data_IF_329864710702
#
_entry.id   IF_329864710702
#
_cell.length_a   1.000
_cell.length_b   1.000
_cell.length_c   1.000
_cell.angle_alpha   90.00
_cell.angle_beta   90.00
_cell.angle_gamma   90.00
#
_symmetry.space_group_name_H-M   'P 1'
#
loop_
_entity.id
_entity.type
_entity.pdbx_description
1 polymer ?
#
# COMPACT_ATOMS: atom_id res chain seq x y z
N UNK A 1 -21.18 0.76 8.29
CA UNK A 1 -21.31 1.38 6.58
C UNK A 1 -20.36 0.64 6.30
N UNK A 2 -19.83 1.17 4.85
CA UNK A 2 -19.06 1.34 4.18
C UNK A 2 -17.41 2.70 4.90
N UNK A 3 -18.63 3.66 5.30
CA UNK A 3 -18.06 4.50 6.46
C UNK A 3 -17.18 4.29 7.49
N UNK A 4 -17.43 2.94 8.15
CA UNK A 4 -16.77 2.17 9.22
C UNK A 4 -15.53 2.00 9.01
N UNK A 5 -15.65 1.19 7.61
CA UNK A 5 -14.05 0.59 7.20
C UNK A 5 -12.71 1.28 7.05
N UNK A 6 -13.04 2.42 6.82
CA UNK A 6 -11.82 3.64 6.68
C UNK A 6 -12.16 4.70 6.96
N UNK A 7 -11.31 4.94 8.77
CA UNK A 7 -12.09 6.64 8.68
C UNK A 7 -10.33 7.45 8.53
N UNK A 8 -10.42 8.47 7.39
CA UNK A 8 -9.47 9.28 7.56
C UNK A 8 -9.06 10.47 8.43
N UNK A 9 -8.34 9.74 9.51
CA UNK A 9 -8.11 10.68 11.04
C UNK A 9 -7.21 11.65 10.33
N UNK A 10 -7.74 12.67 9.38
CA UNK A 10 -7.26 14.07 9.33
C UNK A 10 -7.07 14.92 10.45
N UNK A 11 -6.31 14.21 11.43
CA UNK A 11 -5.67 15.09 12.28
C UNK A 11 -4.25 15.54 12.44
N UNK A 12 -3.60 16.90 11.88
CA UNK A 12 -2.62 17.03 11.96
C UNK A 12 -2.05 17.25 13.16
N UNK A 13 -1.14 15.77 13.48
CA UNK A 13 -0.12 15.92 15.13
C UNK A 13 0.11 14.67 16.22
N UNK A 14 -0.68 13.51 15.34
CA UNK A 14 -0.36 12.28 16.12
C UNK A 14 1.04 11.57 15.68
N UNK A 15 1.96 12.31 15.33
CA UNK A 15 3.30 11.51 15.61
C UNK A 15 3.74 10.18 14.03
N UNK A 16 2.59 11.01 13.55
CA UNK A 16 3.08 10.17 11.56
C UNK A 16 2.21 9.09 11.30
N UNK A 17 0.73 9.20 11.70
CA UNK A 17 -0.32 8.26 11.61
C UNK A 17 -1.27 9.48 10.47
N UNK A 18 -1.62 8.67 9.44
CA UNK A 18 -2.53 9.64 8.29
C UNK A 18 -3.92 8.99 7.62
N UNK A 19 -3.98 7.92 8.72
CA UNK A 19 -5.42 6.58 8.46
C UNK A 19 -5.42 5.97 9.10
N UNK A 20 -6.85 5.63 9.29
CA UNK A 20 -6.74 4.23 10.19
C UNK A 20 -7.48 3.20 9.50
N UNK A 21 -7.41 2.06 9.52
CA UNK A 21 -8.42 1.07 8.80
C UNK A 21 -9.10 -0.01 9.45
N UNK A 22 -9.86 -0.15 9.75
CA UNK A 22 -11.08 -1.14 10.76
C UNK A 22 -11.03 -2.59 9.64
N UNK A 23 -9.60 -3.63 10.14
CA UNK A 23 -10.25 -4.89 9.34
C UNK A 23 -11.18 -5.60 9.58
N UNK A 24 -11.89 -5.42 10.62
CA UNK A 24 -13.26 -5.54 10.98
C UNK A 24 -14.32 -4.91 11.74
N UNK A 25 -15.60 -5.74 11.64
CA UNK A 25 -16.54 -4.16 12.19
C UNK A 25 -16.60 -4.26 13.43
N UNK A 26 -16.21 -4.57 13.89
CA UNK A 26 -16.15 -4.77 15.54
C UNK A 26 -15.32 -3.68 16.37
N UNK A 27 -14.17 -3.58 15.22
CA UNK A 27 -13.05 -2.83 15.16
C UNK A 27 -11.70 -3.08 16.29
N UNK A 28 -11.96 -4.36 16.37
CA UNK A 28 -10.59 -4.94 17.32
C UNK A 28 -9.59 -5.23 16.78
N UNK A 29 -9.15 -5.10 15.29
CA UNK A 29 -7.70 -5.21 14.04
C UNK A 29 -8.15 -3.78 13.54
N UNK A 30 -7.22 -3.02 14.04
CA UNK A 30 -7.06 -1.67 13.62
C UNK A 30 -5.65 -1.35 13.02
N UNK A 31 -5.89 -1.61 11.57
CA UNK A 31 -4.36 -1.30 10.46
C UNK A 31 -4.34 0.63 10.72
N UNK A 32 -3.10 0.90 11.06
CA UNK A 32 -2.77 2.33 10.40
C UNK A 32 -1.96 2.61 9.46
N UNK A 33 -2.26 3.41 8.49
CA UNK A 33 -1.36 4.12 7.90
C UNK A 33 -0.50 5.18 8.16
N UNK A 34 0.12 4.91 7.39
CA UNK A 34 0.78 6.11 7.11
C UNK A 34 1.61 6.45 5.32
N UNK A 35 1.65 8.31 4.40
CA UNK A 35 1.48 7.91 3.44
C UNK A 35 2.61 9.00 3.30
N UNK A 36 3.56 9.08 3.06
CA UNK A 36 4.80 9.98 2.56
C UNK A 36 5.21 9.92 1.07
N UNK A 37 5.19 11.24 0.31
CA UNK A 37 6.08 11.72 -0.60
C UNK A 37 6.91 12.15 -0.15
N UNK A 38 8.13 11.42 -1.00
CA UNK A 38 9.52 11.48 -0.73
C UNK A 38 10.26 11.40 -2.07
N UNK A 39 11.54 11.95 -1.92
CA UNK A 39 12.58 12.39 -3.21
C UNK A 39 14.04 11.41 -2.44
N UNK A 40 14.03 10.55 -3.25
CA UNK A 40 14.98 9.08 -2.78
C UNK A 40 14.44 8.02 -2.27
N UNK A 41 15.48 7.27 -1.81
CA UNK A 41 15.14 5.91 -0.96
C UNK A 41 14.43 6.33 0.09
N UNK A 42 13.34 5.37 0.63
CA UNK A 42 13.02 5.90 2.43
C UNK A 42 13.94 4.72 3.12
N UNK A 43 15.01 5.66 4.04
CA UNK A 43 15.61 4.67 4.80
C UNK A 43 15.16 3.88 6.21
N UNK A 44 15.89 3.25 6.82
CA UNK A 44 15.22 2.74 8.14
C UNK A 44 14.82 3.67 9.39
N UNK A 45 15.05 4.93 9.71
CA UNK A 45 14.90 5.97 10.61
C UNK A 45 13.32 6.33 9.97
N UNK A 46 12.72 6.49 9.05
CA UNK A 46 11.58 6.77 8.77
C UNK A 46 10.93 6.03 9.19
N UNK A 47 10.65 4.48 8.48
CA UNK A 47 10.53 3.07 9.20
C UNK A 47 10.64 3.13 10.53
N UNK A 48 11.51 3.25 11.03
CA UNK A 48 11.60 3.06 12.77
C UNK A 48 10.72 3.99 13.60
N UNK A 49 10.79 5.16 12.84
CA UNK A 49 9.73 5.93 13.44
C UNK A 49 8.57 5.69 13.12
N UNK A 50 7.85 5.23 12.74
CA UNK A 50 6.34 4.74 12.17
C UNK A 50 6.04 3.87 13.26
N UNK A 51 7.10 2.78 13.15
CA UNK A 51 7.11 1.35 14.09
C UNK A 51 6.83 2.08 15.65
N UNK A 52 7.28 3.24 15.84
CA UNK A 52 7.34 3.91 17.23
C UNK A 52 6.16 4.48 17.86
N UNK A 53 5.30 5.31 16.51
CA UNK A 53 4.52 5.60 16.87
C UNK A 53 3.06 4.31 16.31
N UNK A 54 3.35 3.29 16.38
CA UNK A 54 2.40 1.97 16.28
C UNK A 54 2.66 1.48 17.88
N UNK A 55 3.52 1.27 17.98
CA UNK A 55 3.84 0.96 19.88
C UNK A 55 3.29 2.06 20.66
N UNK A 56 3.25 3.26 20.64
CA UNK A 56 2.76 4.50 21.19
C UNK A 56 0.84 4.61 21.30
N UNK A 57 0.77 3.81 19.82
CA UNK A 57 -0.61 3.56 19.77
C UNK A 57 -1.04 2.03 20.32
N UNK A 58 -0.27 1.15 20.79
CA UNK A 58 -0.61 -0.03 21.12
C UNK A 58 -1.30 -0.85 19.52
N UNK A 59 -0.78 -0.40 18.80
CA UNK A 59 -1.25 -0.97 17.27
C UNK A 59 -0.14 -1.82 17.27
N UNK A 60 -0.66 -3.41 16.56
CA UNK A 60 0.16 -4.61 16.10
C UNK A 60 0.63 -4.17 14.64
N UNK A 61 -0.38 -3.84 13.78
CA UNK A 61 -0.26 -3.89 12.09
C UNK A 61 -0.42 -2.22 11.48
N UNK A 62 0.55 -1.95 10.35
CA UNK A 62 0.88 -1.02 9.73
C UNK A 62 0.96 -0.96 8.24
N UNK A 63 0.62 0.01 7.85
CA UNK A 63 1.14 0.22 6.15
C UNK A 63 1.81 1.62 6.03
N UNK A 64 2.70 1.70 5.40
CA UNK A 64 3.73 2.65 5.15
C UNK A 64 3.40 2.32 3.82
N UNK A 65 3.58 4.04 3.13
CA UNK A 65 3.44 4.22 1.52
C UNK A 65 3.70 5.20 1.21
N UNK A 66 4.65 4.81 0.32
CA UNK A 66 5.30 6.08 -0.37
C UNK A 66 5.53 6.14 -1.99
N UNK A 67 6.04 7.10 -3.10
CA UNK A 67 6.07 7.29 -4.03
C UNK A 67 7.30 6.76 -4.47
N UNK A 68 8.08 6.83 -3.32
CA UNK A 68 9.48 5.91 -4.24
C UNK A 68 9.77 4.45 -3.86
N UNK A 69 10.78 4.81 -3.26
CA UNK A 69 11.57 2.84 -2.83
C UNK A 69 11.65 3.02 -1.34
N UNK A 70 11.91 1.71 -1.18
CA UNK A 70 12.44 1.64 0.58
C UNK A 70 13.64 1.29 0.39
N UNK A 71 14.88 1.39 1.00
CA UNK A 71 16.07 0.93 1.38
C UNK A 71 15.95 -0.37 1.52
N UNK A 72 17.24 -1.20 1.69
CA UNK A 72 17.64 -2.48 1.92
C UNK A 72 17.31 -2.68 3.57
N UNK A 73 18.04 -1.79 4.58
CA UNK A 73 18.24 -1.69 5.72
C UNK A 73 16.35 -1.56 6.45
N UNK A 74 15.88 -0.60 5.71
CA UNK A 74 14.09 -0.50 5.69
C UNK A 74 13.81 -1.25 5.77
N UNK A 75 13.90 -2.42 4.68
CA UNK A 75 13.08 -3.35 4.87
C UNK A 75 13.43 -4.82 5.70
N UNK A 76 14.75 -4.65 5.77
CA UNK A 76 15.46 -5.49 6.83
C UNK A 76 14.70 -5.48 8.40
N UNK A 77 14.99 -4.23 8.59
CA UNK A 77 14.47 -3.75 9.84
C UNK A 77 12.61 -4.09 10.63
N UNK A 78 12.03 -3.86 9.02
CA UNK A 78 10.80 -4.40 9.83
C UNK A 78 10.47 -5.86 9.68
N UNK A 79 11.19 -6.65 8.97
CA UNK A 79 11.24 -8.37 8.99
C UNK A 79 11.59 -8.49 10.34
N UNK A 80 11.93 -8.15 10.89
CA UNK A 80 12.75 -8.34 12.73
C UNK A 80 12.04 -7.90 13.61
N UNK A 81 11.20 -6.47 13.14
CA UNK A 81 10.17 -6.29 14.59
C UNK A 81 9.00 -7.31 14.37
N UNK A 82 8.31 -7.41 15.64
CA UNK A 82 7.16 -7.96 15.97
C UNK A 82 5.97 -7.01 15.92
N UNK A 83 6.03 -5.93 15.36
CA UNK A 83 4.65 -5.26 14.66
C UNK A 83 5.06 -5.93 13.19
N UNK A 84 3.56 -6.37 12.26
CA UNK A 84 3.04 -6.38 11.48
C UNK A 84 3.46 -4.64 10.49
N UNK A 85 4.23 -4.60 9.92
CA UNK A 85 4.08 -3.71 9.15
C UNK A 85 4.10 -3.98 7.50
N UNK A 86 3.38 -3.84 7.14
CA UNK A 86 3.86 -3.13 5.26
C UNK A 86 4.06 -2.44 4.81
N UNK A 87 5.46 -2.69 3.67
CA UNK A 87 5.49 -1.79 3.19
C UNK A 87 5.05 -1.47 1.42
N UNK A 88 4.84 -0.15 1.00
CA UNK A 88 4.29 -0.25 0.13
C UNK A 88 5.22 0.92 -0.46
N UNK A 89 5.84 0.67 -1.93
CA UNK A 89 6.29 1.61 -2.63
C UNK A 89 5.78 1.93 -3.82
N UNK A 90 6.62 2.91 -4.17
CA UNK A 90 5.99 3.93 -5.85
C UNK A 90 5.37 2.76 -6.90
N UNK A 91 6.06 1.53 -7.18
CA UNK A 91 5.84 0.62 -7.80
C UNK A 91 5.10 -0.46 -7.64
N UNK A 92 4.82 -0.74 -6.86
CA UNK A 92 3.90 -1.78 -5.68
C UNK A 92 2.35 -0.78 -5.84
N UNK A 93 2.43 0.48 -4.94
CA UNK A 93 1.65 1.10 -5.33
C UNK A 93 0.90 1.63 -6.94
N UNK A 94 1.69 1.58 -7.94
CA UNK A 94 1.15 2.10 -9.15
C UNK A 94 0.89 0.67 -9.78
N UNK A 95 1.31 -0.71 -9.53
CA UNK A 95 0.45 -1.95 -10.17
C UNK A 95 -0.99 -2.13 -9.43
N UNK A 96 -1.16 -1.91 -7.69
CA UNK A 96 -2.54 -1.91 -7.50
C UNK A 96 -2.90 -0.67 -7.70
N UNK A 97 -2.53 0.46 -8.62
CA UNK A 97 -3.75 1.02 -8.93
C UNK A 97 -4.12 0.67 -10.27
N UNK A 98 -3.59 0.19 -10.84
CA UNK A 98 -3.94 -0.77 -12.39
C UNK A 98 -4.65 -2.03 -11.89
N UNK A 99 -4.25 -2.47 -10.92
CA UNK A 99 -5.11 -3.84 -10.97
C UNK A 99 -6.61 -3.35 -10.27
N UNK A 100 -6.32 -2.29 -9.98
CA UNK A 100 -7.66 -2.36 -8.94
C UNK A 100 -8.69 -0.96 -9.52
N UNK A 101 -8.37 -0.12 -10.95
CA UNK A 101 -8.96 0.57 -11.48
C UNK A 101 -8.69 1.83 -11.25
N UNK A 102 -7.73 2.49 -9.85
CA UNK A 102 -7.62 3.58 -9.15
C UNK A 102 -7.01 4.76 -9.38
N UNK A 103 -7.36 5.63 -9.65
CA UNK A 103 -6.69 6.60 -9.92
C UNK A 103 -6.14 6.36 -11.71
N UNK A 104 -6.26 5.59 -12.71
CA UNK A 104 -5.99 5.14 -14.00
C UNK A 104 -7.24 5.01 -15.02
N UNK A 105 -6.85 5.49 -15.90
CA UNK A 105 -8.03 5.51 -17.18
C UNK A 105 -7.66 4.74 -18.52
N UNK A 106 -8.17 3.68 -18.99
CA UNK A 106 -7.86 3.24 -19.68
C UNK A 106 -7.71 4.19 -21.26
N UNK A 107 -6.61 4.14 -21.44
CA UNK A 107 -6.25 5.09 -23.14
C UNK A 107 -7.16 4.54 -24.30
N UNK A 108 -6.00 2.90 -24.25
CA UNK A 108 -6.40 2.13 -25.47
C UNK A 108 -6.43 0.81 -24.97
N UNK A 109 -7.24 -0.25 -25.72
CA UNK A 109 -7.55 -1.33 -25.95
C UNK A 109 -7.15 -2.11 -27.01
N UNK A 110 -6.42 -3.23 -27.15
CA UNK A 110 -5.89 -3.46 -28.73
C UNK A 110 -6.31 -4.98 -28.28
N UNK A 111 -7.24 -5.84 -29.57
CA UNK A 111 -7.46 -7.01 -30.03
C UNK A 111 -6.12 -7.73 -30.58
N UNK A 112 -5.78 -8.68 -29.87
CA UNK A 112 -4.74 -10.09 -30.37
C UNK A 112 -5.29 -10.63 -30.97
N UNK A 113 -5.54 -10.69 -32.32
CA UNK A 113 -6.20 -12.02 -33.63
C UNK A 113 -5.22 -12.83 -33.80
N UNK A 114 -5.30 -14.04 -33.77
CA UNK A 114 -4.71 -15.34 -34.12
C UNK A 114 -5.40 -15.79 -35.35
N UNK A 115 -4.30 -16.08 -36.25
CA UNK A 115 -4.75 -16.77 -37.64
C UNK A 115 -5.62 -17.68 -37.32
N UNK A 116 -6.90 -17.95 -37.59
CA UNK A 116 -7.51 -19.23 -37.29
C UNK A 116 -6.65 -20.34 -38.69
N UNK A 117 -6.14 -21.03 -38.24
CA UNK A 117 -5.75 -22.12 -39.45
C UNK A 117 -6.52 -23.38 -40.09
N UNK A 118 -7.92 -23.57 -38.77
CA UNK A 118 -8.84 -24.60 -39.64
C UNK A 118 -9.51 -24.11 -40.60
N UNK A 119 -9.97 -22.45 -40.25
CA UNK A 119 -10.84 -21.96 -41.04
C UNK A 119 -10.35 -21.78 -42.41
N UNK A 120 -8.56 -21.82 -42.91
CA UNK A 120 -7.61 -21.83 -43.82
C UNK A 120 -7.43 -23.06 -44.45
N UNK A 121 -8.09 -24.46 -43.76
CA UNK A 121 -7.71 -25.69 -44.05
C UNK A 121 -8.47 -26.59 -44.81
N UNK A 122 -9.73 -26.06 -45.71
CA UNK A 122 -10.31 -26.40 -47.19
C UNK A 122 -9.93 -26.11 -48.06
N UNK A 123 -8.75 -26.72 -48.81
CA UNK A 123 -8.54 -28.00 -50.21
C UNK A 123 -7.36 -28.49 -50.04
#
# INVERSE_FOLDING_TARGET
TREDAGKAVGKTGDGGIDGIIKEDRLGLDIIYIQAKRWDGAVGRPEVQKFAGALQGHRAKKGIFITTSAFSKEAKEYVAQIDSKIVLIDGQTLANLMIEYNVGVSPIASYEIKKIDLDYFAEE
#
